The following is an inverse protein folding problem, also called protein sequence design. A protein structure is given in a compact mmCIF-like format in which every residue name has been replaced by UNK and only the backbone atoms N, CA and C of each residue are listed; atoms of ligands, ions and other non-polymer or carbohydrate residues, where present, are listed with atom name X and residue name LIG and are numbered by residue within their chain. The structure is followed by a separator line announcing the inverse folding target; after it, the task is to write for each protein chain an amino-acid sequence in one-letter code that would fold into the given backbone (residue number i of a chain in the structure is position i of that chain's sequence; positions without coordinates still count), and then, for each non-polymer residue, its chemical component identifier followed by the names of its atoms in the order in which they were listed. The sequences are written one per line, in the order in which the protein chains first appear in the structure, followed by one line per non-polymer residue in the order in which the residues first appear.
data_IF_274721083530
#
_entry.id   IF_274721083530
#
_cell.length_a   1.000
_cell.length_b   1.000
_cell.length_c   1.000
_cell.angle_alpha   90.00
_cell.angle_beta   90.00
_cell.angle_gamma   90.00
#
_symmetry.space_group_name_H-M   'P 1'
#
loop_
_entity.id
_entity.type
_entity.pdbx_description
1 polymer ?
#
# COMPACT_ATOMS: atom_id res chain seq x y z
N UNK A 1 25.02 35.19 -24.84
CA UNK A 1 25.05 34.23 -22.80
C UNK A 1 23.87 34.61 -22.13
N UNK A 2 23.06 35.65 -22.25
CA UNK A 2 22.10 35.90 -21.30
C UNK A 2 20.75 34.96 -21.71
N UNK A 3 20.42 34.60 -23.20
CA UNK A 3 19.53 33.42 -23.49
C UNK A 3 19.89 32.30 -22.64
N UNK A 4 21.19 31.71 -23.00
CA UNK A 4 21.48 30.49 -22.22
C UNK A 4 21.26 30.36 -20.51
N UNK A 5 22.25 31.79 -20.06
CA UNK A 5 21.72 31.80 -18.61
C UNK A 5 20.00 31.54 -18.08
N UNK A 6 19.20 32.75 -18.97
CA UNK A 6 17.73 32.37 -18.85
C UNK A 6 16.90 30.75 -19.12
N UNK A 7 17.86 30.41 -20.27
CA UNK A 7 17.27 28.43 -20.02
C UNK A 7 17.48 27.59 -19.42
N UNK A 8 18.79 27.79 -18.73
CA UNK A 8 19.41 27.27 -17.49
C UNK A 8 18.50 27.76 -16.30
N UNK A 9 18.16 29.02 -16.21
CA UNK A 9 17.41 29.26 -14.79
C UNK A 9 16.24 28.07 -15.24
N UNK A 10 15.57 28.12 -15.90
CA UNK A 10 13.73 27.74 -16.32
C UNK A 10 14.00 25.75 -16.08
N UNK A 11 15.18 25.74 -16.52
CA UNK A 11 15.12 24.22 -16.18
C UNK A 11 16.05 24.06 -14.83
N UNK A 12 16.60 24.85 -14.11
CA UNK A 12 16.50 24.51 -12.73
C UNK A 12 15.70 24.41 -11.87
N UNK A 13 14.49 25.52 -12.38
CA UNK A 13 13.78 25.81 -11.59
C UNK A 13 12.36 24.82 -11.37
N UNK A 14 12.52 24.11 -12.61
CA UNK A 14 12.04 23.08 -13.11
C UNK A 14 12.43 22.06 -12.47
N UNK A 15 13.85 21.66 -12.40
CA UNK A 15 14.06 20.09 -11.38
C UNK A 15 14.28 20.98 -10.00
N UNK A 16 14.40 21.66 -9.67
CA UNK A 16 14.75 22.03 -8.08
C UNK A 16 13.09 21.40 -7.40
N UNK A 17 13.38 20.01 -7.47
CA UNK A 17 12.41 19.61 -6.67
C UNK A 17 13.29 18.64 -5.36
N UNK A 18 13.10 19.88 -4.35
CA UNK A 18 13.27 18.93 -2.84
C UNK A 18 13.37 17.60 -3.08
N UNK A 19 12.44 16.74 -3.11
CA UNK A 19 12.22 15.50 -3.18
C UNK A 19 13.41 14.73 -3.66
N UNK A 20 13.63 15.25 -5.05
CA UNK A 20 14.36 14.29 -5.96
C UNK A 20 16.28 14.53 -5.36
N UNK A 21 16.36 15.98 -4.82
CA UNK A 21 17.37 16.27 -4.33
C UNK A 21 17.89 14.94 -3.23
N UNK A 22 16.91 14.88 -1.99
CA UNK A 22 16.81 13.96 -0.85
C UNK A 22 16.39 12.06 -1.48
N UNK A 23 16.23 12.03 -2.39
CA UNK A 23 16.44 11.06 -3.29
C UNK A 23 17.73 10.32 -3.79
N UNK A 24 18.42 11.81 -4.17
CA UNK A 24 19.92 11.31 -4.88
C UNK A 24 20.45 11.65 -3.85
N UNK A 25 20.56 12.66 -2.40
CA UNK A 25 21.25 12.32 -1.59
C UNK A 25 21.42 10.95 -1.02
N UNK A 26 20.37 10.43 -0.64
CA UNK A 26 20.12 8.96 -0.27
C UNK A 26 20.73 7.92 -1.09
N UNK A 27 20.28 7.45 -2.49
CA UNK A 27 21.31 7.23 -3.29
C UNK A 27 22.88 6.83 -2.99
N UNK A 28 23.58 8.39 -3.29
CA UNK A 28 24.84 8.37 -2.61
C UNK A 28 25.18 8.42 -1.39
N UNK A 29 24.80 8.38 -0.40
CA UNK A 29 25.07 7.75 0.85
C UNK A 29 24.77 6.91 0.83
N UNK A 30 23.83 5.53 0.08
CA UNK A 30 24.00 4.12 0.29
C UNK A 30 25.28 3.50 -0.42
N UNK A 31 25.32 4.08 -1.58
CA UNK A 31 26.76 4.29 -2.17
C UNK A 31 28.04 4.25 -2.03
N UNK A 32 28.03 4.98 -0.71
CA UNK A 32 29.41 5.46 0.20
C UNK A 32 29.27 4.21 1.19
N UNK A 33 28.24 3.77 1.98
CA UNK A 33 27.98 3.01 2.61
C UNK A 33 28.21 1.48 2.46
N UNK A 34 27.61 1.01 1.11
CA UNK A 34 28.00 0.13 0.63
C UNK A 34 29.93 -0.08 -0.18
N UNK A 35 29.86 0.68 -0.74
CA UNK A 35 31.55 0.55 -1.54
C UNK A 35 32.77 1.31 -1.12
N UNK A 36 32.76 2.11 0.16
CA UNK A 36 33.25 3.21 0.59
C UNK A 36 33.74 2.83 2.33
N UNK A 37 33.03 2.09 2.77
CA UNK A 37 33.42 2.20 4.74
C UNK A 37 33.54 0.53 4.90
N UNK A 38 34.95 0.31 5.46
CA UNK A 38 34.59 -1.12 6.47
C UNK A 38 33.31 -1.21 7.24
N UNK A 39 33.40 -2.33 7.72
CA UNK A 39 32.69 -3.38 8.28
C UNK A 39 32.66 -2.40 10.05
N UNK A 40 33.32 -2.34 10.52
CA UNK A 40 33.78 -1.33 11.52
C UNK A 40 32.88 -0.21 11.73
N UNK A 41 33.24 0.54 10.80
CA UNK A 41 32.88 2.00 10.48
C UNK A 41 31.24 1.93 10.36
N UNK A 42 30.95 0.90 9.58
CA UNK A 42 29.48 0.73 9.86
C UNK A 42 28.47 0.84 10.84
N UNK A 43 29.41 -0.04 11.85
CA UNK A 43 29.19 0.09 13.39
C UNK A 43 28.96 1.43 14.14
N UNK A 44 29.69 2.24 13.45
CA UNK A 44 29.80 3.50 14.60
C UNK A 44 28.36 4.09 14.71
N UNK A 45 27.61 4.33 15.87
CA UNK A 45 26.22 4.83 16.17
C UNK A 45 26.41 6.00 16.16
N UNK A 46 27.96 6.43 15.99
CA UNK A 46 27.64 8.43 15.90
C UNK A 46 27.41 8.83 14.90
N UNK A 47 28.27 7.82 13.61
CA UNK A 47 27.59 8.60 12.04
C UNK A 47 26.17 7.35 11.65
N UNK A 48 26.03 6.16 12.02
CA UNK A 48 24.90 5.61 12.13
C UNK A 48 24.27 5.45 12.83
N UNK A 49 23.44 5.97 13.09
CA UNK A 49 22.46 5.61 14.53
C UNK A 49 21.11 5.23 14.00
N UNK A 50 20.80 3.94 15.12
CA UNK A 50 19.69 3.41 14.84
C UNK A 50 18.26 3.91 14.81
N UNK A 51 18.55 5.05 15.15
CA UNK A 51 16.87 5.74 15.10
C UNK A 51 17.31 7.67 15.03
N UNK A 52 16.30 7.66 13.73
CA UNK A 52 16.51 9.18 13.50
C UNK A 52 15.71 9.74 13.52
N UNK A 53 15.67 10.95 14.65
CA UNK A 53 14.47 12.21 15.52
C UNK A 53 14.30 12.85 14.22
N UNK A 54 13.19 13.21 12.94
CA UNK A 54 13.47 14.72 12.57
C UNK A 54 11.65 14.61 13.02
N UNK A 55 11.13 16.35 12.77
CA UNK A 55 10.46 17.19 12.91
C UNK A 55 9.80 17.04 11.61
N UNK A 56 8.57 16.82 12.01
CA UNK A 56 7.83 16.14 10.70
C UNK A 56 5.99 17.42 11.28
N UNK A 57 5.63 18.25 9.78
CA UNK A 57 4.71 18.98 10.47
C UNK A 57 3.21 18.31 10.66
N UNK A 58 2.58 17.99 12.10
CA UNK A 58 1.29 17.37 11.90
C UNK A 58 0.18 17.35 10.69
N UNK A 59 -0.32 18.56 10.19
CA UNK A 59 -1.14 18.59 9.45
C UNK A 59 -0.80 18.34 8.40
N UNK A 60 0.80 18.68 7.51
CA UNK A 60 1.48 17.49 6.16
C UNK A 60 0.89 16.33 6.51
N UNK A 61 1.43 15.60 7.58
CA UNK A 61 1.67 14.35 7.86
C UNK A 61 0.12 13.66 8.09
N UNK A 62 -0.59 14.23 8.08
CA UNK A 62 -2.18 14.08 8.42
C UNK A 62 -2.41 13.69 6.92
N UNK A 63 -2.19 14.67 5.79
CA UNK A 63 -2.91 14.93 4.59
C UNK A 63 -2.18 13.55 3.90
N UNK A 64 -0.54 13.20 4.28
CA UNK A 64 0.10 12.37 3.64
C UNK A 64 -0.64 10.98 3.87
N UNK A 65 -0.60 10.69 5.14
CA UNK A 65 -1.43 9.49 5.39
C UNK A 65 -2.51 9.32 5.09
N UNK A 66 -3.83 10.41 4.89
CA UNK A 66 -4.50 10.05 4.28
C UNK A 66 -4.70 9.75 2.18
N UNK A 67 -3.63 10.14 1.75
CA UNK A 67 -3.30 9.83 0.57
C UNK A 67 -3.18 8.43 0.67
N UNK A 68 -1.73 8.00 1.27
CA UNK A 68 -1.43 6.80 1.13
C UNK A 68 -2.37 5.65 1.64
N UNK A 69 -3.29 5.76 2.47
CA UNK A 69 -4.55 4.84 2.45
C UNK A 69 -5.07 4.92 1.20
N UNK A 70 -5.54 5.74 0.40
CA UNK A 70 -6.28 6.14 -0.43
C UNK A 70 -5.68 5.10 -1.75
N UNK A 71 -4.21 5.51 -1.71
CA UNK A 71 -4.01 4.86 -2.94
C UNK A 71 -3.28 3.21 -2.30
N UNK A 72 -3.61 2.71 -1.34
CA UNK A 72 -3.35 1.45 -0.69
C UNK A 72 -2.08 1.25 -0.27
N UNK A 73 -0.87 2.26 -0.13
CA UNK A 73 0.25 2.29 -0.23
C UNK A 73 0.69 1.89 1.36
N UNK A 74 -0.24 2.49 2.10
CA UNK A 74 0.06 2.50 3.81
C UNK A 74 -0.08 0.93 4.00
N UNK A 75 -0.51 0.42 3.90
CA UNK A 75 -0.95 -1.43 4.79
C UNK A 75 0.49 -2.19 4.04
N UNK A 76 1.72 -1.75 4.53
CA UNK A 76 2.85 -2.97 4.78
C UNK A 76 2.40 -3.46 6.37
N UNK A 77 2.68 -5.11 6.10
CA UNK A 77 2.45 -5.67 7.58
C UNK A 77 3.70 -5.62 8.12
N UNK A 78 4.82 -4.56 8.03
CA UNK A 78 5.89 -3.89 9.18
C UNK A 78 5.59 -2.67 10.02
N UNK A 79 5.93 -3.03 10.84
CA UNK A 79 6.12 -2.07 12.08
C UNK A 79 4.20 -1.64 12.38
N UNK A 80 3.46 -2.19 12.54
CA UNK A 80 1.50 -2.28 13.11
C UNK A 80 1.66 -1.54 14.31
N UNK A 81 2.26 -1.70 15.27
CA UNK A 81 2.19 -1.03 16.76
C UNK A 81 2.70 0.48 16.50
N UNK A 82 3.71 0.73 15.98
CA UNK A 82 4.21 2.20 15.61
C UNK A 82 3.41 3.08 14.75
N UNK A 83 2.75 2.39 13.52
CA UNK A 83 1.30 3.03 13.10
C UNK A 83 0.27 2.95 13.98
N UNK A 84 -0.03 2.27 15.03
CA UNK A 84 -1.52 2.82 15.85
C UNK A 84 -0.74 3.71 16.94
N UNK A 85 -0.14 3.64 17.29
CA UNK A 85 0.71 4.86 18.04
C UNK A 85 0.74 6.08 17.18
N UNK A 86 1.25 6.13 15.78
CA UNK A 86 1.06 7.30 15.14
C UNK A 86 -0.45 7.47 14.91
N UNK A 87 -1.44 6.86 14.73
CA UNK A 87 -2.57 7.53 14.45
C UNK A 87 -3.30 8.03 16.04
N UNK A 88 -3.36 7.37 16.56
CA UNK A 88 -3.06 7.57 18.22
C UNK A 88 -2.67 9.59 18.35
N UNK A 89 -1.57 9.76 18.10
CA UNK A 89 -0.39 10.97 18.14
C UNK A 89 -1.58 12.00 17.73
N UNK A 90 -1.49 11.91 16.13
CA UNK A 90 -1.99 12.70 15.25
C UNK A 90 -3.33 12.94 15.03
N UNK A 91 -3.96 12.07 16.43
CA UNK A 91 -5.90 11.91 16.14
C UNK A 91 -6.31 11.67 14.67
N UNK A 92 -5.69 10.65 14.13
CA UNK A 92 -6.37 10.26 12.63
C UNK A 92 -7.48 9.39 13.37
N UNK A 93 -8.78 9.48 12.88
CA UNK A 93 -9.63 8.47 13.02
C UNK A 93 -9.82 7.62 12.07
N UNK A 94 -8.66 6.61 12.10
CA UNK A 94 -8.81 5.58 11.11
C UNK A 94 -9.59 4.17 11.70
N UNK A 95 -10.94 4.29 11.37
CA UNK A 95 -11.37 2.61 11.53
C UNK A 95 -11.08 2.11 10.60
N UNK A 96 -10.36 1.16 11.71
CA UNK A 96 -9.25 0.02 11.36
C UNK A 96 -11.08 -1.02 10.85
N UNK A 97 -11.98 -0.76 11.31
CA UNK A 97 -13.65 -1.27 11.16
C UNK A 97 -13.67 -1.40 9.57
N UNK A 98 -13.79 -0.09 8.80
CA UNK A 98 -13.94 -0.36 7.35
C UNK A 98 -13.25 -1.62 6.47
N UNK A 99 -11.69 -2.10 6.74
CA UNK A 99 -11.62 -3.34 6.18
C UNK A 99 -12.41 -4.70 7.52
N UNK A 100 -12.48 -4.31 8.78
CA UNK A 100 -13.41 -6.08 9.38
C UNK A 100 -14.44 -5.94 8.51
N UNK A 101 -15.39 -4.90 8.31
CA UNK A 101 -16.68 -4.91 7.76
C UNK A 101 -16.39 -5.21 5.86
N UNK A 102 -15.01 -4.96 5.82
CA UNK A 102 -14.87 -5.37 3.63
C UNK A 102 -14.70 -6.56 3.94
N UNK A 103 -13.93 -7.25 5.53
CA UNK A 103 -13.70 -8.85 5.29
C UNK A 103 -15.38 -9.25 5.38
N UNK A 104 -15.81 -9.44 6.58
CA UNK A 104 -17.23 -9.58 6.79
C UNK A 104 -18.19 -9.73 5.80
N UNK A 105 -18.57 -8.68 4.81
CA UNK A 105 -18.78 -8.93 3.49
C UNK A 105 -18.49 -9.61 2.57
N UNK A 106 -17.20 -10.08 2.40
CA UNK A 106 -16.27 -10.45 1.68
C UNK A 106 -16.25 -12.14 1.90
N UNK A 107 -16.51 -12.38 3.07
CA UNK A 107 -16.91 -13.75 4.06
C UNK A 107 -18.34 -14.00 3.32
N UNK A 108 -19.14 -13.41 3.35
CA UNK A 108 -20.86 -13.35 3.57
C UNK A 108 -20.81 -13.22 2.29
N UNK A 109 -19.98 -12.75 1.01
CA UNK A 109 -20.61 -12.81 -0.66
C UNK A 109 -19.83 -14.30 -1.01
N UNK A 110 -18.98 -15.20 -0.21
CA UNK A 110 -18.50 -16.81 -0.69
C UNK A 110 -19.39 -17.36 -0.10
N UNK A 111 -19.80 -17.27 0.94
CA UNK A 111 -20.75 -18.35 1.41
C UNK A 111 -22.31 -17.88 1.11
N UNK A 112 -22.49 -17.57 0.07
CA UNK A 112 -24.07 -16.89 -1.07
C UNK A 112 -23.03 -17.50 -2.43
N UNK A 113 -22.31 -17.76 -2.61
CA UNK A 113 -21.49 -18.44 -3.62
C UNK A 113 -21.62 -19.94 -3.95
N UNK A 114 -20.88 -20.09 -2.81
CA UNK A 114 -21.22 -21.75 -2.59
C UNK A 114 -22.75 -22.39 -2.10
N UNK A 115 -23.78 -21.45 -2.02
CA UNK A 115 -25.14 -21.82 -2.30
C UNK A 115 -25.36 -21.83 -3.30
N UNK A 116 -25.25 -20.84 -4.48
CA UNK A 116 -25.36 -20.54 -5.47
C UNK A 116 -24.94 -21.93 -6.75
N UNK A 117 -23.28 -22.52 -5.87
CA UNK A 117 -22.90 -23.49 -7.02
C UNK A 117 -23.95 -24.71 -7.04
N UNK A 118 -24.13 -25.30 -5.77
CA UNK A 118 -25.39 -26.01 -4.95
C UNK A 118 -26.46 -25.97 -5.64
N UNK A 119 -27.04 -24.62 -5.85
CA UNK A 119 -28.36 -24.71 -7.01
C UNK A 119 -28.64 -25.19 -8.17
N UNK A 120 -27.31 -24.72 -8.97
CA UNK A 120 -26.71 -25.16 -10.05
C UNK A 120 -26.76 -26.61 -10.18
N UNK A 121 -26.16 -27.38 -9.51
CA UNK A 121 -26.09 -28.55 -9.76
C UNK A 121 -27.36 -29.33 -8.97
N UNK A 122 -28.12 -28.67 -9.01
CA UNK A 122 -29.82 -29.09 -8.55
C UNK A 122 -30.25 -29.24 -9.50
N UNK A 123 -30.14 -28.07 -10.60
CA UNK A 123 -30.58 -27.83 -11.75
C UNK A 123 -30.68 -28.44 -12.56
N UNK A 124 -28.86 -28.93 -12.85
CA UNK A 124 -28.91 -30.09 -13.95
C UNK A 124 -29.21 -31.37 -13.31
N UNK A 125 -29.92 -31.88 -12.43
CA UNK A 125 -30.20 -32.97 -11.68
C UNK A 125 -31.46 -33.05 -12.20
N UNK A 126 -32.14 -31.95 -11.85
CA UNK A 126 -33.65 -31.77 -12.65
C UNK A 126 -34.22 -31.89 -14.12
N UNK A 127 -33.09 -31.45 -14.62
CA UNK A 127 -33.04 -31.30 -16.17
C UNK A 127 -33.25 -32.59 -16.84
N UNK A 128 -32.43 -33.30 -15.90
CA UNK A 128 -31.90 -35.01 -16.44
C UNK A 128 -33.03 -36.08 -16.10
N UNK A 129 -33.49 -35.57 -14.59
CA UNK A 129 -34.79 -36.13 -14.52
C UNK A 129 -36.25 -35.82 -15.65
N UNK A 130 -36.33 -34.77 -15.80
CA UNK A 130 -37.13 -34.08 -16.96
C UNK A 130 -37.16 -35.13 -18.27
N UNK A 131 -36.13 -34.98 -18.82
CA UNK A 131 -35.56 -36.37 -19.94
C UNK A 131 -35.88 -37.60 -19.52
N UNK A 132 -35.06 -38.29 -18.38
CA UNK A 132 -35.94 -39.45 -18.42
C UNK A 132 -37.51 -39.62 -18.34
N UNK A 133 -38.13 -38.43 -17.97
CA UNK A 133 -39.57 -38.90 -18.02
C UNK A 133 -40.06 -39.03 -19.02
N UNK A 134 -39.66 -38.14 -20.19
CA UNK A 134 -40.20 -37.83 -21.27
C UNK A 134 -39.84 -39.12 -22.43
N UNK A 135 -38.57 -40.10 -21.86
CA UNK A 135 -38.44 -41.31 -22.60
C UNK A 135 -39.01 -41.96 -21.91
N UNK A 136 -39.64 -42.30 -21.19
CA UNK A 136 -40.73 -42.84 -20.74
C UNK A 136 -42.19 -42.45 -21.00
N UNK A 137 -42.48 -41.56 -21.35
CA UNK A 137 -43.63 -40.93 -21.99
C UNK A 137 -44.06 -41.52 -23.32
N UNK A 138 -43.24 -41.64 -24.21
CA UNK A 138 -43.01 -41.99 -25.58
C UNK A 138 -42.49 -43.57 -25.70
N UNK A 139 -42.89 -44.11 -24.69
CA UNK A 139 -42.53 -45.96 -25.14
C UNK A 139 -43.90 -46.32 -24.75
#
# INVERSE_FOLDING_TARGET
MNLLIGLLNIAIEEDNNRVSYLMQKAEILAEIELFYLLPHQRRWKTWFPEVIHYYADVDKTRVEIKRLIKEGEWDTKEFTEMRKNLFKVLRIEHNLNDNEVMLEKLKSHDEKLEKLDKLEKLEEKLEKLEKLLEEKHAK
#
